data_IF_576537269704
#
_entry.id   IF_576537269704
#
_cell.length_a   1.000
_cell.length_b   1.000
_cell.length_c   1.000
_cell.angle_alpha   90.00
_cell.angle_beta   90.00
_cell.angle_gamma   90.00
#
_symmetry.space_group_name_H-M   'P 1'
#
loop_
_entity.id
_entity.type
_entity.pdbx_description
1 polymer ?
#
# COMPACT_ATOMS: atom_id res chain seq x y z
N UNK A 1 9.89 -2.66 -14.81
CA UNK A 1 8.19 -2.23 -14.79
C UNK A 1 7.00 -3.34 -14.74
N UNK A 2 7.34 -4.47 -16.06
CA UNK A 2 5.75 -5.31 -16.20
C UNK A 2 6.33 -6.15 -14.57
N UNK A 3 7.29 -6.62 -13.56
CA UNK A 3 7.05 -7.31 -12.78
C UNK A 3 6.28 -5.69 -11.40
N UNK A 4 6.62 -5.20 -11.60
CA UNK A 4 6.02 -4.59 -10.54
C UNK A 4 4.32 -4.29 -11.10
N UNK A 5 3.85 -4.05 -11.94
CA UNK A 5 2.84 -4.08 -12.64
C UNK A 5 2.03 -5.51 -11.95
N UNK A 6 2.65 -6.48 -12.35
CA UNK A 6 1.87 -7.89 -11.72
C UNK A 6 2.06 -7.99 -10.39
N UNK A 7 3.03 -7.63 -9.34
CA UNK A 7 2.45 -7.37 -7.63
C UNK A 7 1.89 -5.95 -7.62
N UNK A 8 1.61 -5.50 -7.67
CA UNK A 8 0.72 -4.03 -7.39
C UNK A 8 -0.64 -4.91 -7.66
N UNK A 9 -0.99 -5.48 -8.95
CA UNK A 9 -2.37 -6.24 -9.18
C UNK A 9 -2.78 -7.50 -8.79
N UNK A 10 -1.40 -8.21 -8.05
CA UNK A 10 -2.19 -9.39 -7.28
C UNK A 10 -2.13 -8.81 -5.82
N UNK A 11 -1.46 -8.27 -5.28
CA UNK A 11 -1.56 -7.54 -3.73
C UNK A 11 -2.87 -6.56 -4.02
N UNK A 12 -3.47 -5.67 -5.03
CA UNK A 12 -4.56 -5.64 -4.61
C UNK A 12 -5.41 -6.39 -5.27
N UNK A 13 -5.52 -7.67 -5.61
CA UNK A 13 -6.50 -8.34 -5.34
C UNK A 13 -6.51 -9.27 -4.08
N UNK A 14 -5.20 -9.34 -3.52
CA UNK A 14 -5.42 -10.36 -2.01
C UNK A 14 -6.08 -9.22 -1.01
N UNK A 15 -5.62 -7.66 -1.32
CA UNK A 15 -6.16 -6.70 -0.02
C UNK A 15 -7.62 -6.46 -0.64
N UNK A 16 -8.17 -5.87 -1.68
CA UNK A 16 -9.22 -5.25 -2.10
C UNK A 16 -9.98 -5.94 -2.51
N UNK A 17 -9.92 -7.84 -2.87
CA UNK A 17 -11.17 -8.92 -3.63
C UNK A 17 -11.39 -8.63 -4.77
N UNK A 18 -12.21 -9.15 -5.16
CA UNK A 18 -12.68 -9.26 -6.81
C UNK A 18 -14.53 -8.36 -6.74
N UNK A 19 -14.31 -8.16 -7.76
CA UNK A 19 -13.84 -7.45 -8.94
C UNK A 19 -13.08 -6.64 -8.40
N UNK A 20 -11.16 -6.66 -9.58
CA UNK A 20 -10.70 -5.54 -9.55
C UNK A 20 -10.84 -4.59 -9.70
N UNK A 21 -11.07 -3.44 -8.90
CA UNK A 21 -11.74 -1.89 -8.37
C UNK A 21 -10.54 -1.56 -7.78
N UNK A 22 -9.33 -1.13 -8.65
CA UNK A 22 -8.48 0.24 -8.28
C UNK A 22 -7.59 0.78 -9.55
N UNK A 23 -7.25 1.94 -9.26
CA UNK A 23 -6.51 3.03 -9.72
C UNK A 23 -4.64 2.49 -9.28
N UNK A 24 -4.03 2.17 -10.06
CA UNK A 24 -2.44 1.71 -9.99
C UNK A 24 -1.66 3.56 -10.40
N UNK A 25 -0.80 4.09 -9.47
CA UNK A 25 -0.06 5.23 -9.87
C UNK A 25 1.04 4.62 -9.38
N UNK A 26 2.38 5.89 -10.03
CA UNK A 26 3.33 5.76 -9.85
C UNK A 26 3.85 7.49 -9.67
N UNK A 27 4.17 7.34 -8.39
CA UNK A 27 4.60 8.92 -7.88
C UNK A 27 6.24 8.65 -7.87
N UNK A 28 6.94 10.20 -8.44
CA UNK A 28 8.24 10.38 -8.02
C UNK A 28 8.30 11.33 -7.43
N UNK A 29 8.16 11.45 -6.04
CA UNK A 29 8.00 12.69 -4.86
C UNK A 29 9.48 13.19 -4.57
N UNK A 30 9.88 14.20 -4.51
CA UNK A 30 11.11 14.56 -3.93
C UNK A 30 11.41 14.30 -2.39
N UNK A 31 12.42 13.57 -2.22
CA UNK A 31 12.99 13.50 -0.91
C UNK A 31 12.47 14.04 0.24
N UNK A 32 12.59 15.36 0.44
CA UNK A 32 11.57 16.61 1.28
C UNK A 32 10.37 16.04 1.27
N UNK A 33 9.62 16.30 0.57
CA UNK A 33 8.33 15.86 0.48
C UNK A 33 7.25 14.53 0.34
N UNK A 34 8.31 13.31 1.12
CA UNK A 34 7.77 12.04 0.77
C UNK A 34 7.21 11.62 1.81
N UNK A 35 7.19 11.81 2.95
CA UNK A 35 6.67 12.03 4.08
C UNK A 35 5.68 12.43 4.59
N UNK A 36 5.22 14.07 3.41
CA UNK A 36 3.70 14.26 3.22
C UNK A 36 3.13 13.90 2.78
N UNK A 37 3.70 13.41 1.05
CA UNK A 37 3.16 12.52 0.53
C UNK A 37 2.16 11.70 0.99
N UNK A 38 2.88 10.83 2.16
CA UNK A 38 2.48 9.40 2.59
C UNK A 38 1.39 9.90 3.49
N UNK A 39 1.48 10.77 4.44
CA UNK A 39 0.25 11.06 5.22
C UNK A 39 -0.41 11.66 4.60
N UNK A 40 -0.49 12.23 3.19
CA UNK A 40 -1.93 12.69 2.45
C UNK A 40 -2.56 11.30 2.06
N UNK A 41 -1.82 10.17 1.71
CA UNK A 41 -2.01 9.30 1.00
C UNK A 41 -3.11 8.23 2.72
N UNK A 42 -1.85 8.43 3.40
CA UNK A 42 -2.62 7.28 4.68
C UNK A 42 -4.53 8.20 4.98
N UNK A 43 -4.57 9.32 4.72
CA UNK A 43 -5.82 10.44 5.23
C UNK A 43 -6.39 9.86 4.36
N UNK A 44 -6.20 9.69 3.13
CA UNK A 44 -7.16 9.36 1.43
C UNK A 44 -7.30 8.24 1.68
N UNK A 45 -6.59 7.06 1.72
CA UNK A 45 -6.96 5.47 1.64
C UNK A 45 -7.49 5.22 3.08
N UNK A 46 -7.09 5.31 4.50
CA UNK A 46 -7.82 5.26 5.70
C UNK A 46 -8.66 5.41 5.88
N UNK A 47 -9.82 5.97 5.13
CA UNK A 47 -10.86 6.25 5.72
C UNK A 47 -12.08 5.18 4.61
N UNK A 48 -11.88 4.98 3.50
CA UNK A 48 -12.68 4.40 2.11
C UNK A 48 -12.59 3.14 2.34
N UNK A 49 -11.44 2.20 3.27
CA UNK A 49 -11.66 0.93 3.13
C UNK A 49 -11.02 0.42 4.34
N UNK A 50 -10.83 1.23 5.35
CA UNK A 50 -10.18 0.34 6.67
C UNK A 50 -10.60 -0.49 7.51
N UNK A 51 -11.65 -1.28 7.20
CA UNK A 51 -12.66 -2.04 7.49
C UNK A 51 -11.86 -3.51 7.25
N UNK A 52 -10.70 -2.84 6.22
CA UNK A 52 -9.53 -4.93 6.25
C UNK A 52 -8.85 -4.04 6.44
N UNK A 53 -8.03 -3.11 7.73
CA UNK A 53 -6.99 -2.46 7.92
C UNK A 53 -7.23 -2.78 9.59
N UNK A 54 -8.66 -2.33 9.95
CA UNK A 54 -8.55 -2.38 11.37
C UNK A 54 -8.65 -4.21 12.04
N UNK A 55 -7.41 -4.65 12.26
CA UNK A 55 -7.39 -5.84 12.66
C UNK A 55 -7.47 -5.74 14.67
N UNK A 56 -9.05 -5.74 15.24
CA UNK A 56 -8.72 -5.41 16.25
C UNK A 56 -7.76 -6.70 16.98
N UNK A 57 -7.24 -7.57 16.16
CA UNK A 57 -5.88 -8.55 17.04
C UNK A 57 -4.67 -7.83 16.32
N UNK A 58 -4.12 -7.26 17.02
CA UNK A 58 -3.21 -6.30 17.31
C UNK A 58 -1.87 -7.12 17.87
N UNK A 59 -2.06 -8.36 17.99
CA UNK A 59 -1.23 -9.43 18.82
C UNK A 59 -0.62 -10.36 17.57
N UNK A 60 -1.36 -11.06 16.08
CA UNK A 60 -1.06 -12.10 15.67
C UNK A 60 0.16 -11.96 14.62
N UNK A 61 0.09 -11.13 13.71
CA UNK A 61 1.00 -10.64 12.44
C UNK A 61 2.01 -9.75 12.43
N UNK A 62 2.72 -9.94 13.57
CA UNK A 62 4.07 -9.21 13.53
C UNK A 62 5.34 -9.82 13.49
N UNK A 63 5.06 -11.33 13.55
CA UNK A 63 6.32 -12.08 13.27
C UNK A 63 6.65 -12.82 11.84
N UNK A 64 6.41 -12.26 10.29
CA UNK A 64 6.25 -12.92 9.41
C UNK A 64 6.92 -12.33 8.38
N UNK A 65 6.80 -11.26 8.40
CA UNK A 65 7.37 -10.35 7.33
C UNK A 65 8.14 -8.67 8.27
N UNK A 66 9.52 -8.90 8.06
CA UNK A 66 10.34 -8.17 8.72
C UNK A 66 9.48 -6.28 8.05
N UNK A 67 9.76 -5.48 8.83
CA UNK A 67 9.58 -4.27 8.64
C UNK A 67 9.29 -3.28 7.64
N UNK A 68 7.80 -3.97 7.17
CA UNK A 68 7.12 -3.92 6.11
C UNK A 68 6.25 -1.81 6.28
N UNK A 69 6.71 -1.12 5.74
CA UNK A 69 5.89 0.00 6.40
C UNK A 69 4.49 -0.45 5.99
N UNK A 70 3.78 -0.33 6.83
CA UNK A 70 2.19 -0.49 6.62
C UNK A 70 1.64 0.67 6.25
N UNK A 71 1.35 0.73 5.36
CA UNK A 71 0.36 1.94 4.81
C UNK A 71 -1.02 1.24 4.43
N UNK A 72 -2.15 2.04 4.79
CA UNK A 72 -3.32 1.22 4.47
C UNK A 72 -4.06 1.41 3.14
N UNK A 73 -2.75 1.43 2.07
CA UNK A 73 -2.73 0.80 0.09
C UNK A 73 -1.71 0.31 0.12
N UNK A 74 -2.16 -0.18 -1.61
CA UNK A 74 -0.84 -1.19 -1.96
C UNK A 74 0.29 -0.54 -2.26
N UNK A 75 1.54 -0.29 -1.42
CA UNK A 75 2.62 0.47 -1.89
C UNK A 75 3.65 -0.33 -2.45
N UNK A 76 4.54 -0.11 -3.36
CA UNK A 76 6.08 -0.51 -3.51
C UNK A 76 7.11 0.83 -4.04
N UNK A 77 8.08 0.66 -3.29
CA UNK A 77 9.12 1.60 -3.65
C UNK A 77 10.10 1.22 -5.33
N UNK A 78 10.26 1.90 -6.18
CA UNK A 78 10.61 1.00 -7.26
C UNK A 78 11.73 1.76 -7.78
N UNK A 79 13.22 1.55 -6.95
CA UNK A 79 14.43 1.48 -7.15
C UNK A 79 14.66 1.65 -8.54
N UNK A 80 15.07 2.88 -9.62
CA UNK A 80 15.03 2.97 -10.57
C UNK A 80 16.72 3.00 -11.08
N UNK A 81 17.19 2.04 -11.57
CA UNK A 81 18.62 2.27 -11.81
C UNK A 81 19.02 2.83 -13.31
#
# INVERSE_FOLDING_TARGET
MHFCAVRVFAESILRYGLPPQFLAVVLAPSVKSEKKVRGILEELCGNVNSSYWKSEDEVGLAGIGGEAESHPYVSFTINIV
#
